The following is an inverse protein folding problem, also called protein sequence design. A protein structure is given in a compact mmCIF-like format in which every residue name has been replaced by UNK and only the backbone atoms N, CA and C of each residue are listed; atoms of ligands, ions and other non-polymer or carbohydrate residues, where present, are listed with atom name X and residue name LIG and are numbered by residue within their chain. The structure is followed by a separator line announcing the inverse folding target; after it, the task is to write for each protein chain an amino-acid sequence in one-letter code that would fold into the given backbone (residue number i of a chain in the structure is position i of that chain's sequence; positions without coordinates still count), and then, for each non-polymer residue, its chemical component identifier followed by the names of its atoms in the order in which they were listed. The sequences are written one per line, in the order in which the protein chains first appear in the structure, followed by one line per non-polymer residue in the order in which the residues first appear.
data_IF_209722683362
#
_entry.id   IF_209722683362
#
_cell.length_a   1.000
_cell.length_b   1.000
_cell.length_c   1.000
_cell.angle_alpha   90.00
_cell.angle_beta   90.00
_cell.angle_gamma   90.00
#
_symmetry.space_group_name_H-M   'P 1'
#
loop_
_entity.id
_entity.type
_entity.pdbx_description
1 polymer ?
#
# COMPACT_ATOMS: atom_id res chain seq x y z
N UNK A 1 12.62 -0.17 6.91
CA UNK A 1 11.58 -0.48 7.91
C UNK A 1 10.82 0.82 8.26
N UNK A 2 9.60 0.68 8.05
CA UNK A 2 8.43 1.82 8.56
C UNK A 2 8.60 1.80 9.79
N UNK A 3 8.66 3.02 10.56
CA UNK A 3 8.33 3.59 11.84
C UNK A 3 6.98 3.32 12.59
N UNK A 4 6.84 3.06 13.32
CA UNK A 4 4.90 3.22 13.81
C UNK A 4 5.21 4.87 14.91
N UNK A 5 4.99 6.01 14.84
CA UNK A 5 4.47 6.98 15.56
C UNK A 5 3.37 7.33 16.18
N UNK A 6 2.83 7.42 17.20
CA UNK A 6 2.19 8.29 17.84
C UNK A 6 2.30 9.75 18.92
N UNK A 7 1.00 10.31 18.64
CA UNK A 7 1.63 11.43 19.88
C UNK A 7 0.35 11.63 21.15
N UNK A 8 1.24 12.42 21.73
CA UNK A 8 -0.14 12.62 23.43
C UNK A 8 0.01 13.78 23.79
N UNK A 9 -0.65 14.38 24.16
CA UNK A 9 -0.77 16.05 24.97
C UNK A 9 0.04 15.76 26.52
N UNK A 10 -0.74 14.67 27.26
CA UNK A 10 -0.09 14.59 28.34
C UNK A 10 0.91 13.77 28.95
N UNK A 11 0.65 12.33 28.89
CA UNK A 11 1.73 11.52 28.90
C UNK A 11 1.54 10.55 27.75
N UNK A 12 2.74 9.73 27.26
CA UNK A 12 2.55 8.60 27.06
C UNK A 12 1.65 7.53 27.31
N UNK A 13 0.84 6.76 26.07
CA UNK A 13 -0.03 5.44 26.87
C UNK A 13 1.23 4.35 26.78
N UNK A 14 0.46 3.62 27.84
CA UNK A 14 1.35 2.52 28.47
C UNK A 14 0.69 0.92 28.55
N UNK A 15 0.99 0.10 28.30
CA UNK A 15 0.40 -1.20 28.34
C UNK A 15 0.63 -1.70 29.97
N UNK A 16 -0.37 -2.83 30.21
CA UNK A 16 0.38 -3.80 31.41
C UNK A 16 1.76 -4.07 31.73
N UNK A 17 2.47 -4.20 30.25
CA UNK A 17 3.82 -4.53 30.49
C UNK A 17 4.72 -2.83 30.40
N UNK A 18 4.10 -1.73 30.45
CA UNK A 18 4.53 -0.88 30.78
C UNK A 18 4.50 0.19 28.93
N UNK A 19 5.95 0.84 29.09
CA UNK A 19 6.02 1.69 27.29
C UNK A 19 6.32 0.74 26.30
N UNK A 20 4.62 1.42 25.21
CA UNK A 20 4.46 0.52 24.19
C UNK A 20 6.26 0.79 23.47
N UNK A 21 6.68 -0.11 23.64
CA UNK A 21 7.98 -0.63 22.63
C UNK A 21 7.68 -0.27 20.75
N UNK A 22 6.67 -0.53 20.25
CA UNK A 22 6.63 -0.56 19.08
C UNK A 22 6.13 0.91 18.17
N UNK A 23 5.65 1.42 19.09
CA UNK A 23 5.24 2.68 18.93
C UNK A 23 6.48 3.62 19.35
N UNK A 24 6.76 4.34 18.83
CA UNK A 24 7.48 6.10 19.16
C UNK A 24 6.05 6.79 19.27
N UNK A 25 6.24 7.31 20.68
CA UNK A 25 5.57 8.42 21.40
C UNK A 25 5.96 9.43 21.53
N UNK A 26 5.76 10.42 20.80
CA UNK A 26 5.81 12.01 20.98
C UNK A 26 5.26 13.28 21.47
N UNK A 27 5.30 14.17 22.32
CA UNK A 27 4.74 14.78 22.66
C UNK A 27 4.19 15.93 21.59
N UNK A 28 2.82 16.46 21.62
CA UNK A 28 2.27 17.30 20.61
C UNK A 28 2.92 18.23 19.83
N UNK A 29 3.99 18.58 20.97
CA UNK A 29 4.64 20.12 20.96
C UNK A 29 5.90 20.40 19.53
N UNK A 30 6.13 18.30 19.51
CA UNK A 30 7.07 18.29 18.57
C UNK A 30 6.14 17.92 16.76
N UNK A 31 5.02 18.53 16.85
CA UNK A 31 4.28 17.54 15.72
C UNK A 31 4.09 18.36 14.44
N UNK A 32 4.92 19.81 14.56
CA UNK A 32 5.44 20.71 13.05
C UNK A 32 6.45 20.21 13.19
N UNK A 33 7.53 19.00 13.22
CA UNK A 33 8.72 18.45 12.77
C UNK A 33 7.77 17.43 11.59
N UNK A 34 6.72 17.01 11.63
CA UNK A 34 6.06 16.02 10.29
C UNK A 34 5.23 17.00 9.95
N UNK A 35 4.85 16.12 8.16
CA UNK A 35 3.52 16.42 7.76
C UNK A 35 3.22 14.63 7.51
N UNK A 36 1.55 15.49 7.44
CA UNK A 36 0.47 13.93 7.34
C UNK A 36 -0.09 14.22 5.88
N UNK A 37 -0.30 12.98 5.54
CA UNK A 37 -0.80 12.61 4.31
C UNK A 37 -2.72 13.86 4.02
N UNK A 38 -3.16 13.38 5.26
CA UNK A 38 -4.29 14.31 5.16
C UNK A 38 -4.56 14.63 6.69
N UNK A 39 -5.12 16.00 6.97
CA UNK A 39 -5.13 16.92 7.76
C UNK A 39 -4.33 17.54 8.61
N UNK A 40 -4.34 17.24 10.49
CA UNK A 40 -3.37 17.41 10.91
C UNK A 40 -3.19 16.10 12.08
N UNK A 41 -1.95 16.30 12.49
CA UNK A 41 -1.77 15.40 13.55
C UNK A 41 -2.48 15.17 14.66
N UNK A 42 -3.09 14.14 15.25
CA UNK A 42 -3.97 14.16 16.34
C UNK A 42 -3.64 13.16 17.36
N UNK A 43 -3.45 13.43 19.14
CA UNK A 43 -2.99 12.53 19.73
C UNK A 43 -3.71 11.41 19.65
N UNK A 44 -2.74 10.37 20.12
CA UNK A 44 -3.12 8.82 20.86
C UNK A 44 -3.55 8.42 18.73
N UNK A 45 -3.63 8.51 17.65
CA UNK A 45 -3.28 8.48 16.55
C UNK A 45 -2.14 7.38 16.51
N UNK A 46 -2.05 6.69 15.98
CA UNK A 46 -0.95 5.35 15.38
C UNK A 46 -0.77 6.03 13.86
N UNK A 47 0.40 6.71 13.47
CA UNK A 47 0.96 6.78 12.13
C UNK A 47 1.99 5.85 11.84
N UNK A 48 2.14 5.86 10.59
CA UNK A 48 3.11 4.86 9.80
C UNK A 48 3.78 6.04 9.28
N UNK A 49 5.23 6.27 9.75
CA UNK A 49 6.37 6.90 8.86
C UNK A 49 6.52 6.63 7.24
N UNK A 50 6.35 7.08 6.52
CA UNK A 50 6.07 7.05 4.93
C UNK A 50 8.14 6.81 4.61
N UNK A 51 8.93 5.60 3.87
CA UNK A 51 10.32 5.73 3.50
C UNK A 51 10.35 6.83 2.17
N UNK A 52 10.25 8.15 2.72
CA UNK A 52 9.98 8.96 1.92
C UNK A 52 11.38 9.37 1.92
N UNK A 53 12.21 10.70 1.25
CA UNK A 53 13.22 11.51 1.38
C UNK A 53 12.68 12.99 1.62
N UNK A 54 13.37 13.51 2.39
CA UNK A 54 12.81 15.02 2.70
C UNK A 54 11.97 14.96 4.13
N UNK A 55 11.25 15.57 4.59
CA UNK A 55 10.50 16.01 5.72
C UNK A 55 9.57 14.37 6.16
N UNK A 56 9.53 14.38 7.29
CA UNK A 56 9.06 13.11 7.56
C UNK A 56 7.49 13.28 7.43
N UNK A 57 7.03 12.19 6.78
CA UNK A 57 5.42 12.20 6.25
C UNK A 57 4.70 11.01 7.28
N UNK A 58 3.74 11.66 7.80
CA UNK A 58 2.79 10.71 8.61
C UNK A 58 1.85 9.95 7.95
N UNK A 59 1.16 8.36 8.13
CA UNK A 59 0.49 8.00 7.36
C UNK A 59 -0.47 7.26 8.53
N UNK A 60 -2.50 7.70 8.59
CA UNK A 60 -2.52 6.53 9.47
C UNK A 60 -2.48 5.36 8.99
N UNK A 61 -2.04 4.57 10.21
CA UNK A 61 -2.15 2.94 9.76
C UNK A 61 -3.03 2.27 9.64
N UNK A 62 -4.23 2.46 9.42
CA UNK A 62 -5.23 2.01 8.69
C UNK A 62 -5.29 2.14 7.38
N UNK A 63 -4.51 3.36 7.10
CA UNK A 63 -4.60 3.73 5.30
C UNK A 63 -3.15 3.17 4.85
N UNK A 64 -2.17 3.30 5.42
CA UNK A 64 -0.99 3.52 4.66
C UNK A 64 -0.43 2.24 3.63
N UNK A 65 -1.31 1.00 3.77
CA UNK A 65 -1.15 0.03 2.69
C UNK A 65 -1.97 0.00 1.25
N UNK A 66 -3.01 0.85 1.03
CA UNK A 66 -3.58 1.39 0.85
C UNK A 66 -2.86 2.52 -0.22
N UNK A 67 -2.66 3.66 0.49
CA UNK A 67 -1.89 4.76 -0.14
C UNK A 67 -0.70 4.62 -0.62
N UNK A 68 0.67 3.63 -0.02
CA UNK A 68 1.35 2.88 0.07
C UNK A 68 1.71 2.52 -1.57
N UNK A 69 0.48 1.70 -1.70
CA UNK A 69 0.15 0.77 -2.79
C UNK A 69 -0.08 1.69 -4.41
N UNK A 70 -1.04 3.23 -4.08
CA UNK A 70 -1.61 3.55 -4.84
C UNK A 70 -0.32 4.91 -4.99
N UNK A 71 0.42 5.14 -4.44
CA UNK A 71 1.79 6.13 -4.73
C UNK A 71 2.65 4.76 -5.24
N UNK A 72 3.14 3.82 -5.54
CA UNK A 72 3.79 3.08 -6.30
C UNK A 72 3.29 2.92 -7.15
N UNK A 73 1.92 2.97 -7.57
CA UNK A 73 1.18 2.52 -8.81
C UNK A 73 1.57 3.80 -9.96
N UNK A 74 0.97 5.00 -9.01
CA UNK A 74 1.66 6.26 -9.20
C UNK A 74 3.27 6.69 -10.17
N UNK A 75 4.00 6.20 -9.27
CA UNK A 75 4.86 6.42 -9.60
C UNK A 75 5.79 5.06 -10.84
N UNK A 76 5.00 4.04 -10.95
CA UNK A 76 5.21 2.66 -12.22
C UNK A 76 4.55 3.71 -13.65
N UNK A 77 3.13 4.22 -13.09
CA UNK A 77 2.61 4.90 -14.41
C UNK A 77 3.62 6.15 -14.85
N UNK A 78 3.88 7.10 -13.88
CA UNK A 78 5.04 8.23 -14.21
C UNK A 78 6.39 7.41 -14.99
N UNK A 79 6.98 6.26 -14.88
CA UNK A 79 7.84 5.47 -15.63
C UNK A 79 7.64 5.23 -17.09
N UNK A 80 6.51 4.21 -17.10
CA UNK A 80 6.02 3.91 -18.12
C UNK A 80 6.08 5.20 -18.89
N UNK A 81 4.92 5.74 -18.84
CA UNK A 81 4.82 6.88 -19.61
C UNK A 81 5.78 7.83 -20.04
N UNK A 82 7.13 8.20 -19.45
CA UNK A 82 7.80 8.77 -19.78
C UNK A 82 9.23 7.98 -20.54
N UNK A 83 9.58 6.48 -20.52
CA UNK A 83 9.84 5.63 -21.23
C UNK A 83 9.12 5.60 -22.72
N UNK A 84 8.07 6.41 -22.85
CA UNK A 84 7.58 6.66 -24.21
C UNK A 84 6.46 5.39 -24.54
N UNK A 85 5.95 4.81 -23.68
CA UNK A 85 4.91 3.32 -23.83
C UNK A 85 3.43 3.94 -24.80
N UNK A 86 3.39 3.33 -25.54
CA UNK A 86 2.49 3.35 -27.03
C UNK A 86 1.09 2.52 -26.29
N UNK A 87 1.41 1.67 -25.05
CA UNK A 87 -0.16 0.86 -24.42
C UNK A 87 0.43 0.85 -23.07
N UNK A 88 -0.47 1.26 -22.26
CA UNK A 88 -0.52 0.80 -20.63
C UNK A 88 -1.75 0.12 -20.45
N UNK A 89 -1.65 -1.22 -20.14
CA UNK A 89 -2.71 -1.39 -19.22
C UNK A 89 -2.23 -1.99 -17.36
N UNK A 90 -3.63 -1.46 -16.75
CA UNK A 90 -3.42 -1.20 -15.23
C UNK A 90 -4.57 -2.31 -14.80
N UNK A 91 -4.81 -3.29 -14.29
CA UNK A 91 -4.96 -4.08 -13.15
C UNK A 91 -5.12 -4.77 -12.25
N UNK A 92 -5.81 -4.40 -11.13
CA UNK A 92 -6.08 -4.31 -9.82
C UNK A 92 -6.61 -5.70 -9.21
N UNK A 93 -6.30 -6.25 -8.28
CA UNK A 93 -6.58 -8.15 -8.04
C UNK A 93 -6.89 -7.36 -6.52
N UNK A 94 -8.18 -7.52 -6.01
CA UNK A 94 -8.47 -7.54 -4.68
C UNK A 94 -8.93 -8.83 -3.85
N UNK A 95 -8.72 -9.69 -3.15
CA UNK A 95 -9.15 -10.64 -2.65
C UNK A 95 -9.44 -10.61 -1.31
N UNK A 96 -10.98 -10.17 -0.74
CA UNK A 96 -11.28 -9.90 -0.06
C UNK A 96 -11.36 -11.52 0.81
N UNK A 97 -11.13 -12.06 2.22
CA UNK A 97 -11.33 -13.18 2.46
C UNK A 97 -12.84 -13.01 3.02
N UNK A 98 -13.86 -13.13 3.25
CA UNK A 98 -15.06 -13.27 3.96
C UNK A 98 -15.63 -14.53 4.17
N UNK A 99 -15.00 -14.98 5.32
CA UNK A 99 -15.41 -16.22 5.68
C UNK A 99 -16.82 -16.52 5.71
N UNK A 100 -17.67 -17.20 5.40
CA UNK A 100 -19.15 -17.32 5.82
C UNK A 100 -19.39 -18.80 6.31
N UNK A 101 -19.53 -19.59 7.44
CA UNK A 101 -20.49 -20.19 7.50
C UNK A 101 -21.48 -20.76 6.86
N UNK A 102 -21.33 -21.53 6.22
CA UNK A 102 -22.34 -21.98 4.96
C UNK A 102 -22.81 -23.89 5.24
N UNK A 103 -23.98 -24.01 4.91
CA UNK A 103 -23.92 -25.27 5.20
C UNK A 103 -23.49 -26.29 3.80
N UNK A 104 -22.65 -26.74 3.53
CA UNK A 104 -21.83 -27.62 2.57
C UNK A 104 -22.20 -28.81 2.68
N UNK A 105 -22.64 -29.81 1.55
CA UNK A 105 -23.46 -31.24 1.52
C UNK A 105 -24.93 -30.99 0.76
N UNK A 106 -25.69 -31.91 0.63
CA UNK A 106 -26.75 -32.33 -0.24
C UNK A 106 -27.13 -33.44 1.07
N UNK A 107 -28.64 -33.52 1.28
CA UNK A 107 -29.24 -34.39 2.09
C UNK A 107 -28.58 -34.22 3.91
N UNK A 108 -28.92 -35.44 4.78
CA UNK A 108 -28.52 -35.64 6.04
C UNK A 108 -26.93 -35.65 6.30
N UNK A 109 -26.09 -35.48 5.70
CA UNK A 109 -24.51 -35.35 5.72
C UNK A 109 -24.36 -33.89 5.64
N UNK A 110 -25.60 -32.75 5.74
CA UNK A 110 -25.02 -31.42 5.36
C UNK A 110 -24.46 -30.59 6.36
N UNK A 111 -22.91 -30.57 6.72
CA UNK A 111 -21.94 -30.13 7.74
C UNK A 111 -21.62 -28.53 7.48
N UNK A 112 -21.62 -27.72 8.80
CA UNK A 112 -21.32 -26.69 8.32
C UNK A 112 -19.77 -26.51 7.67
N UNK A 113 -19.68 -26.00 6.64
CA UNK A 113 -18.03 -25.62 6.02
C UNK A 113 -17.92 -24.03 5.71
N UNK A 114 -16.64 -23.50 5.96
CA UNK A 114 -16.38 -22.55 5.45
C UNK A 114 -16.22 -22.33 4.22
N UNK A 115 -16.91 -21.50 3.52
CA UNK A 115 -16.77 -21.12 2.05
C UNK A 115 -16.24 -19.70 1.72
N UNK A 116 -14.92 -19.39 0.99
CA UNK A 116 -13.82 -18.25 1.12
C UNK A 116 -14.18 -18.32 -0.33
N UNK A 117 -15.14 -16.79 -0.88
CA UNK A 117 -14.81 -16.61 -2.56
C UNK A 117 -15.04 -15.19 -2.24
N UNK A 118 -14.00 -14.43 -2.86
CA UNK A 118 -13.90 -12.95 -3.35
C UNK A 118 -12.46 -13.05 -4.47
N UNK A 119 -13.23 -12.37 -5.78
CA UNK A 119 -12.08 -12.25 -6.37
C UNK A 119 -12.88 -11.04 -6.87
N UNK A 120 -12.44 -9.69 -6.77
CA UNK A 120 -13.08 -8.31 -7.57
C UNK A 120 -11.41 -8.12 -8.48
N UNK A 121 -11.65 -8.15 -9.60
CA UNK A 121 -11.04 -7.71 -10.78
C UNK A 121 -11.17 -6.30 -11.04
N UNK A 122 -11.01 -5.17 -10.48
CA UNK A 122 -11.20 -3.95 -10.86
C UNK A 122 -10.20 -3.37 -12.09
N UNK A 123 -10.92 -2.98 -13.06
CA UNK A 123 -10.32 -2.33 -14.01
C UNK A 123 -9.42 -0.59 -13.56
N UNK A 124 -8.48 -0.01 -13.61
CA UNK A 124 -7.78 0.98 -13.43
C UNK A 124 -7.84 1.90 -13.74
N UNK A 125 -7.08 1.19 -15.15
CA UNK A 125 -6.41 2.22 -16.12
C UNK A 125 -6.18 1.48 -17.20
N UNK A 126 -6.17 1.76 -18.95
CA UNK A 126 -5.46 1.58 -20.03
C UNK A 126 -5.96 3.22 -20.67
N UNK A 127 -4.59 3.12 -21.22
CA UNK A 127 -4.13 4.10 -22.24
C UNK A 127 -3.74 3.41 -23.55
N UNK A 128 -3.98 3.71 -25.01
CA UNK A 128 -3.24 3.59 -26.23
C UNK A 128 -3.12 4.32 -27.26
N UNK A 129 -1.96 4.58 -28.02
CA UNK A 129 -1.12 5.76 -28.54
C UNK A 129 -0.24 5.12 -29.46
N UNK A 130 0.86 6.13 -29.88
CA UNK A 130 1.37 6.53 -31.01
C UNK A 130 2.89 5.95 -30.18
N UNK A 131 3.01 6.05 -29.20
CA UNK A 131 4.30 5.99 -27.90
C UNK A 131 5.32 7.34 -28.60
N UNK A 132 5.97 6.87 -27.58
CA UNK A 132 7.40 8.38 -28.23
C UNK A 132 8.90 7.45 -28.02
N UNK A 133 9.99 8.40 -28.39
CA UNK A 133 11.18 7.56 -28.07
C UNK A 133 11.49 7.79 -26.53
N UNK A 134 12.08 6.61 -26.30
CA UNK A 134 12.65 6.69 -24.48
C UNK A 134 12.91 7.53 -24.17
N UNK A 135 12.51 8.18 -23.27
CA UNK A 135 13.53 9.49 -21.98
C UNK A 135 13.42 9.24 -20.59
N UNK A 136 14.75 8.86 -20.23
CA UNK A 136 15.26 8.56 -18.70
C UNK A 136 13.76 9.71 -17.70
N UNK A 137 13.48 8.95 -16.63
CA UNK A 137 12.52 9.47 -16.32
C UNK A 137 12.67 10.12 -14.88
N UNK A 138 14.52 9.84 -14.91
CA UNK A 138 15.09 10.02 -13.75
C UNK A 138 15.35 8.89 -12.23
N UNK A 139 15.40 9.71 -11.21
CA UNK A 139 15.27 8.18 -10.03
C UNK A 139 14.17 8.15 -9.67
N UNK A 140 13.73 6.92 -9.05
CA UNK A 140 12.45 6.31 -8.75
C UNK A 140 12.63 6.96 -7.28
N UNK A 141 11.48 7.68 -7.35
CA UNK A 141 10.94 8.65 -6.20
C UNK A 141 10.47 7.70 -4.84
N UNK A 142 9.57 6.22 -5.05
CA UNK A 142 9.21 5.23 -4.32
C UNK A 142 10.45 4.14 -4.31
N UNK A 143 11.02 4.01 -3.42
CA UNK A 143 12.07 2.95 -3.28
C UNK A 143 11.15 1.47 -3.23
N UNK A 144 12.32 0.39 -3.92
CA UNK A 144 11.74 -0.73 -3.67
C UNK A 144 10.08 -1.01 -4.15
N UNK A 145 10.28 -0.57 -5.13
CA UNK A 145 9.30 -0.95 -6.44
C UNK A 145 9.95 -2.65 -7.35
N UNK A 146 9.59 -3.52 -7.28
CA UNK A 146 10.13 -4.40 -7.46
C UNK A 146 10.46 -4.55 -8.81
N UNK A 147 11.78 -4.90 -9.58
CA UNK A 147 11.95 -4.83 -11.39
C UNK A 147 11.51 -3.36 -11.83
N UNK A 148 10.89 -2.62 -11.41
CA UNK A 148 10.86 -0.70 -11.92
C UNK A 148 12.04 -0.68 -12.68
N UNK A 149 13.06 -0.33 -11.45
CA UNK A 149 14.86 -0.12 -12.53
C UNK A 149 15.01 -1.06 -13.20
N UNK A 150 14.86 -2.19 -13.55
CA UNK A 150 15.55 -3.50 -14.23
C UNK A 150 14.13 -2.81 -15.72
N UNK A 151 13.26 -2.43 -15.55
CA UNK A 151 12.53 -1.93 -15.96
C UNK A 151 12.83 -1.01 -17.08
N UNK A 152 12.91 0.27 -16.45
CA UNK A 152 14.14 1.14 -17.13
C UNK A 152 15.22 1.21 -17.76
N UNK A 153 15.74 0.26 -17.20
CA UNK A 153 17.12 -0.38 -17.84
C UNK A 153 17.19 -0.85 -19.07
N UNK A 154 15.31 -2.15 -19.04
CA UNK A 154 15.19 -2.60 -20.52
C UNK A 154 15.29 -1.73 -21.73
N UNK A 155 14.38 -0.98 -21.23
CA UNK A 155 13.19 0.11 -22.47
C UNK A 155 14.83 1.12 -22.86
N UNK A 156 15.50 1.57 -21.96
CA UNK A 156 16.62 2.30 -22.28
C UNK A 156 18.06 2.22 -22.90
N UNK A 157 17.87 0.53 -22.41
CA UNK A 157 19.81 0.52 -22.27
C UNK A 157 19.45 -0.96 -24.10
N UNK A 158 18.10 -1.75 -23.81
CA UNK A 158 18.26 -2.87 -24.37
C UNK A 158 17.02 -2.90 -25.44
N UNK A 159 16.48 -1.60 -25.85
CA UNK A 159 14.97 -1.26 -26.49
C UNK A 159 14.67 -2.51 -26.19
N UNK A 160 14.02 -2.78 -24.95
CA UNK A 160 12.85 -3.58 -24.74
C UNK A 160 11.49 -2.97 -25.29
N UNK A 161 11.03 -3.56 -25.90
CA UNK A 161 9.24 -3.11 -26.53
C UNK A 161 8.18 -3.92 -25.24
N UNK A 162 8.24 -4.69 -24.17
CA UNK A 162 6.95 -4.81 -23.40
C UNK A 162 8.08 -4.63 -22.37
N UNK A 163 7.26 -4.41 -21.61
CA UNK A 163 7.87 -4.35 -19.69
C UNK A 163 6.35 -5.42 -19.39
N UNK A 164 6.45 -5.71 -18.50
CA UNK A 164 5.12 -6.42 -17.12
C UNK A 164 5.59 -6.19 -15.64
N UNK A 165 4.78 -5.85 -14.78
CA UNK A 165 5.26 -5.62 -13.60
C UNK A 165 4.16 -5.77 -12.73
N UNK A 166 4.53 -7.10 -11.93
CA UNK A 166 3.25 -7.08 -10.68
C UNK A 166 3.80 -6.48 -9.10
N UNK A 167 3.25 -5.60 -9.12
CA UNK A 167 3.00 -5.19 -7.59
C UNK A 167 2.55 -6.10 -6.68
N UNK A 168 2.69 -6.78 -5.63
CA UNK A 168 2.21 -7.70 -4.78
C UNK A 168 2.40 -7.08 -3.53
N UNK A 169 1.25 -6.58 -2.93
CA UNK A 169 1.19 -5.92 -1.61
C UNK A 169 -0.02 -6.91 -0.76
N UNK A 170 0.57 -7.22 0.55
CA UNK A 170 0.48 -8.13 1.37
C UNK A 170 -0.02 -6.84 2.43
N UNK A 171 -0.95 -6.75 3.54
CA UNK A 171 -1.17 -5.64 4.28
C UNK A 171 -0.40 -5.75 5.55
N UNK A 172 0.86 -5.23 5.70
CA UNK A 172 1.24 -5.33 6.62
C UNK A 172 0.84 -5.05 8.07
N UNK A 173 -0.20 -3.58 7.94
CA UNK A 173 -0.56 -2.52 8.59
C UNK A 173 -2.13 -2.66 8.85
N UNK A 174 -2.90 -3.79 8.37
CA UNK A 174 -4.39 -4.70 8.67
C UNK A 174 -4.64 -4.02 10.01
N UNK A 175 -6.02 -3.45 10.01
CA UNK A 175 -6.98 -3.07 11.28
C UNK A 175 -7.19 -4.49 12.09
N UNK A 176 -6.79 -6.11 11.75
CA UNK A 176 -7.31 -7.06 12.19
C UNK A 176 -5.98 -7.76 12.71
N UNK A 177 -4.53 -7.12 12.10
CA UNK A 177 -3.60 -7.61 12.57
C UNK A 177 -3.20 -8.07 14.45
N UNK A 178 -2.37 -8.66 14.60
CA UNK A 178 -2.21 -9.22 16.10
C UNK A 178 -1.69 -7.77 16.91
N UNK A 179 -0.65 -6.79 16.25
CA UNK A 179 -0.45 -5.86 16.00
C UNK A 179 -1.09 -4.17 16.55
N UNK A 180 -2.36 -4.29 15.25
CA UNK A 180 -3.46 -3.52 15.67
C UNK A 180 -4.59 -3.99 16.97
N UNK A 181 -4.22 -5.01 17.20
CA UNK A 181 -5.39 -5.90 18.61
C UNK A 181 -4.77 -5.58 19.63
N UNK A 182 -3.56 -5.30 19.58
CA UNK A 182 -2.68 -4.93 20.14
C UNK A 182 -2.46 -3.25 21.09
N UNK A 183 -2.42 -2.65 20.16
CA UNK A 183 -2.38 -0.97 20.27
C UNK A 183 -3.50 -0.82 20.69
N UNK A 184 -4.62 -1.28 19.90
CA UNK A 184 -6.05 -0.64 20.23
C UNK A 184 -6.33 -1.31 21.72
N UNK A 185 -6.26 -2.23 22.19
CA UNK A 185 -5.76 -2.43 23.59
C UNK A 185 -5.44 -1.55 24.35
N UNK A 186 -4.82 -0.76 24.53
CA UNK A 186 -3.52 -0.03 24.76
C UNK A 186 -4.61 1.10 24.83
N UNK A 187 -4.95 1.61 24.05
CA UNK A 187 -5.89 2.85 23.65
C UNK A 187 -5.68 3.47 22.73
N UNK A 188 -5.02 3.28 21.84
CA UNK A 188 -4.27 3.72 20.60
C UNK A 188 -5.44 4.04 19.56
N UNK A 189 -5.57 4.89 18.59
CA UNK A 189 -6.19 4.81 17.74
C UNK A 189 -6.03 4.53 16.22
N UNK A 190 -6.43 3.71 15.26
CA UNK A 190 -5.66 3.20 14.01
C UNK A 190 -6.37 4.35 13.07
N UNK A 191 -6.79 5.08 12.97
CA UNK A 191 -7.37 6.08 11.97
C UNK A 191 -8.46 5.34 11.20
N UNK A 192 -9.59 4.76 11.52
CA UNK A 192 -10.13 3.73 11.13
C UNK A 192 -11.30 5.13 10.47
N UNK A 193 -11.27 4.71 8.80
CA UNK A 193 -12.42 4.48 8.17
C UNK A 193 -12.22 2.94 7.52
N UNK A 194 -12.91 1.84 7.90
CA UNK A 194 -11.92 0.67 7.52
C UNK A 194 -12.21 -0.45 6.70
N UNK A 195 -11.23 -0.59 5.95
CA UNK A 195 -11.41 -1.01 4.84
C UNK A 195 -10.32 -2.90 5.06
N UNK A 196 -11.28 -3.84 5.40
CA UNK A 196 -10.62 -4.71 5.21
C UNK A 196 -10.16 -5.31 4.32
N UNK A 197 -9.50 -4.86 3.70
CA UNK A 197 -8.67 -5.18 2.47
C UNK A 197 -7.33 -6.41 2.41
N UNK A 198 -7.12 -7.40 2.35
CA UNK A 198 -7.19 -8.06 0.71
C UNK A 198 -5.81 -8.06 0.12
N UNK A 199 -5.44 -9.04 0.00
CA UNK A 199 -4.54 -9.25 -0.73
C UNK A 199 -4.58 -8.08 -1.85
N UNK A 200 -3.56 -7.66 -2.46
CA UNK A 200 -3.80 -6.62 -3.45
C UNK A 200 -2.75 -6.61 -4.21
N UNK A 201 -3.04 -6.93 -5.25
CA UNK A 201 -2.03 -7.19 -6.56
C UNK A 201 -2.45 -6.27 -7.65
N UNK A 202 -1.15 -5.51 -8.20
CA UNK A 202 -1.44 -4.41 -8.82
C UNK A 202 -0.52 -5.19 -10.15
N UNK A 203 -1.06 -5.25 -11.71
CA UNK A 203 -0.05 -5.24 -12.52
C UNK A 203 -0.23 -4.22 -13.84
N UNK A 204 1.11 -3.92 -14.02
CA UNK A 204 0.86 -3.16 -15.41
C UNK A 204 1.40 -3.61 -16.40
N UNK A 205 1.28 -3.71 -17.85
CA UNK A 205 1.44 -3.90 -18.85
C UNK A 205 2.07 -2.64 -19.65
N UNK A 206 2.92 -2.51 -20.15
CA UNK A 206 3.40 -1.37 -21.01
C UNK A 206 4.09 -1.99 -22.17
N UNK A 207 3.59 -1.24 -23.30
CA UNK A 207 4.17 -1.63 -24.91
C UNK A 207 5.25 -0.64 -25.40
N UNK A 208 5.94 -0.36 -25.81
CA UNK A 208 6.82 0.35 -26.50
C UNK A 208 7.05 0.43 -27.84
N UNK A 209 6.85 1.61 -28.93
CA UNK A 209 7.38 1.62 -30.26
C UNK A 209 8.64 0.96 -30.60
N UNK A 210 8.68 0.10 -31.27
CA UNK A 210 10.14 0.20 -32.30
C UNK A 210 11.01 1.17 -32.35
N UNK A 211 12.02 1.24 -31.97
CA UNK A 211 12.62 2.74 -32.76
C UNK A 211 13.41 2.21 -33.63
#
# INVERSE_FOLDING_TARGET
MSQLVSFYETAPVTDKRGLLTDVIQRPMQVRSGYDVVEGEVVPRVVYVQAPIEGRPLLVPFGQYDAWSLRQRFEEALRVMNTLGACEIECATYSARRNAVAARVGVGPMAGWGKVTRTQSTDFDYSFSGSGASPRDPGPIRWTNIPGLDAAKQSVLLNGGRRVEITIESESEFAADSDLARRLKSAGLVLGLEGRTQAKTLLRIKAEFPAV
#
